data_IF_619671056176
#
_entry.id   IF_619671056176
#
_cell.length_a   1.000
_cell.length_b   1.000
_cell.length_c   1.000
_cell.angle_alpha   90.00
_cell.angle_beta   90.00
_cell.angle_gamma   90.00
#
_symmetry.space_group_name_H-M   'P 1'
#
loop_
_entity.id
_entity.type
_entity.pdbx_description
1 polymer ?
#
# COMPACT_ATOMS: atom_id res chain seq x y z
N UNK A 1 -17.25 3.22 -7.37
CA UNK A 1 -15.80 3.69 -6.91
C UNK A 1 -15.51 4.88 -6.81
N UNK A 2 -16.08 5.79 -7.91
CA UNK A 2 -15.36 7.25 -8.22
C UNK A 2 -15.87 7.68 -6.81
N UNK A 3 -16.65 7.70 -6.53
CA UNK A 3 -17.71 8.51 -4.70
C UNK A 3 -16.51 8.09 -4.05
N UNK A 4 -16.10 7.26 -3.65
CA UNK A 4 -15.62 6.59 -2.50
C UNK A 4 -13.66 7.25 -2.83
N UNK A 5 -13.58 7.27 -4.01
CA UNK A 5 -11.75 7.60 -4.21
C UNK A 5 -12.24 9.42 -3.35
N UNK A 6 -13.42 9.66 -4.30
CA UNK A 6 -13.19 11.44 -4.12
C UNK A 6 -13.48 11.93 -3.02
N UNK A 7 -14.36 10.85 -1.55
CA UNK A 7 -14.82 10.86 -0.27
C UNK A 7 -13.16 10.80 0.38
N UNK A 8 -12.31 9.78 0.03
CA UNK A 8 -11.36 10.12 0.57
C UNK A 8 -10.30 11.22 0.14
N UNK A 9 -10.32 11.79 -1.20
CA UNK A 9 -9.30 13.28 -1.81
C UNK A 9 -10.13 14.57 -0.46
N UNK A 10 -10.80 14.13 -0.14
CA UNK A 10 -11.70 15.16 0.29
C UNK A 10 -11.33 15.34 1.59
N UNK A 11 -10.78 14.10 2.19
CA UNK A 11 -11.13 13.65 3.56
C UNK A 11 -9.07 14.33 4.09
N UNK A 12 -8.68 13.87 2.76
CA UNK A 12 -7.67 14.43 2.91
C UNK A 12 -7.35 15.51 2.25
N UNK A 13 -7.72 16.74 1.64
CA UNK A 13 -7.85 17.51 1.65
C UNK A 13 -8.23 18.69 3.04
N UNK A 14 -8.78 17.62 3.92
CA UNK A 14 -9.22 18.20 5.23
C UNK A 14 -8.55 17.86 6.35
N UNK A 15 -7.40 17.48 5.99
CA UNK A 15 -6.25 16.91 7.10
C UNK A 15 -6.95 16.02 7.70
N UNK A 16 -8.28 15.07 7.29
CA UNK A 16 -8.83 13.99 8.12
C UNK A 16 -8.25 12.25 8.06
N UNK A 17 -6.58 12.47 8.70
CA UNK A 17 -5.66 11.84 7.98
C UNK A 17 -6.18 10.28 8.42
N UNK A 18 -7.01 10.25 9.78
CA UNK A 18 -7.25 8.78 9.88
C UNK A 18 -8.13 8.31 9.28
N UNK A 19 -9.54 9.11 8.85
CA UNK A 19 -10.36 8.61 7.86
C UNK A 19 -10.25 8.11 6.84
N UNK A 20 -9.06 8.84 6.15
CA UNK A 20 -8.64 8.83 4.77
C UNK A 20 -8.03 8.13 4.64
N UNK A 21 -7.18 7.41 6.28
CA UNK A 21 -5.67 6.25 5.93
C UNK A 21 -6.89 4.81 6.04
N UNK A 22 -7.84 4.96 7.28
CA UNK A 22 -8.71 3.39 6.97
C UNK A 22 -9.79 3.48 5.87
N UNK A 23 -10.07 4.10 5.10
CA UNK A 23 -10.93 4.27 3.63
C UNK A 23 -9.93 3.72 2.73
N UNK A 24 -8.84 4.45 2.76
CA UNK A 24 -7.42 3.59 1.49
C UNK A 24 -7.18 2.52 1.80
N UNK A 25 -7.15 1.97 2.95
CA UNK A 25 -6.52 0.27 3.68
C UNK A 25 -7.72 -0.49 3.30
N UNK A 26 -9.32 -0.39 2.57
CA UNK A 26 -10.18 -0.98 2.66
C UNK A 26 -10.26 -0.72 1.16
N UNK A 27 -9.95 -0.17 0.58
CA UNK A 27 -10.15 -0.14 -1.13
C UNK A 27 -9.16 -1.54 -1.83
N UNK A 28 -7.94 -2.06 -1.39
CA UNK A 28 -7.41 -2.92 -2.10
C UNK A 28 -8.13 -4.56 -1.63
N UNK A 29 -9.07 -4.56 -0.77
CA UNK A 29 -10.23 -6.05 -0.40
C UNK A 29 -10.81 -5.54 -1.03
N UNK A 30 -11.79 -4.67 -1.60
CA UNK A 30 -12.73 -4.43 -2.11
C UNK A 30 -12.44 -4.88 -3.75
N UNK A 31 -11.34 -3.92 -4.45
CA UNK A 31 -10.63 -4.10 -5.54
C UNK A 31 -10.37 -5.81 -6.38
N UNK A 32 -9.64 -6.01 -5.22
CA UNK A 32 -9.39 -7.73 -4.54
C UNK A 32 -10.58 -8.80 -5.27
N UNK A 33 -11.54 -8.64 -4.26
CA UNK A 33 -12.57 -9.19 -4.39
C UNK A 33 -13.41 -9.15 -5.58
N UNK A 34 -13.67 -8.17 -5.91
CA UNK A 34 -14.16 -8.36 -7.62
C UNK A 34 -13.33 -8.81 -8.77
N UNK A 35 -12.28 -8.64 -8.63
CA UNK A 35 -11.05 -9.59 -9.71
C UNK A 35 -11.17 -10.68 -9.45
N UNK A 36 -12.07 -11.40 -7.93
CA UNK A 36 -11.71 -13.09 -7.68
C UNK A 36 -12.91 -13.87 -7.82
N UNK A 37 -14.07 -12.96 -7.56
CA UNK A 37 -15.57 -13.21 -7.28
C UNK A 37 -15.76 -14.44 -6.04
N UNK A 38 -16.46 -15.17 -6.21
CA UNK A 38 -16.80 -16.51 -4.99
C UNK A 38 -15.39 -16.86 -4.91
N UNK A 39 -14.06 -16.66 -4.85
CA UNK A 39 -12.59 -17.56 -4.76
C UNK A 39 -13.19 -18.05 -3.49
N UNK A 40 -12.10 -19.39 -3.50
CA UNK A 40 -11.93 -20.02 -2.18
C UNK A 40 -10.48 -19.76 -1.30
N UNK A 41 -9.76 -18.55 -2.28
CA UNK A 41 -8.81 -18.19 -2.01
C UNK A 41 -8.37 -17.09 -0.47
N UNK A 42 -7.85 -17.53 0.20
CA UNK A 42 -7.80 -16.47 1.66
C UNK A 42 -7.48 -15.04 1.21
N UNK A 43 -8.88 -14.00 1.52
CA UNK A 43 -8.63 -12.55 1.36
C UNK A 43 -6.99 -12.04 1.71
N UNK A 44 -6.59 -12.54 2.26
CA UNK A 44 -5.25 -12.09 2.70
C UNK A 44 -4.21 -12.41 1.30
N UNK A 45 -4.44 -13.49 1.33
CA UNK A 45 -3.31 -13.52 -0.40
C UNK A 45 -4.29 -12.89 -1.45
N UNK A 46 -5.21 -12.80 -1.46
CA UNK A 46 -6.20 -11.73 -2.49
C UNK A 46 -5.22 -10.53 -2.59
N UNK A 47 -5.51 -9.42 -1.22
CA UNK A 47 -5.26 -8.50 -0.77
C UNK A 47 -4.06 -8.12 -1.10
N UNK A 48 -3.08 -9.24 -0.82
CA UNK A 48 -1.59 -9.19 -0.97
C UNK A 48 -0.86 -9.24 -2.46
N UNK A 49 -1.87 -10.23 -3.11
CA UNK A 49 -1.67 -9.89 -4.60
C UNK A 49 -1.96 -8.55 -5.61
N UNK A 50 -3.05 -8.16 -5.08
CA UNK A 50 -3.83 -6.65 -5.70
C UNK A 50 -2.72 -5.83 -5.31
N UNK A 51 -1.94 -6.10 -3.88
CA UNK A 51 -1.64 -4.51 -3.80
C UNK A 51 -0.16 -4.93 -4.53
N UNK A 52 0.82 -5.88 -4.66
CA UNK A 52 1.77 -6.05 -5.19
C UNK A 52 1.17 -5.87 -6.96
N UNK A 53 0.91 -6.23 -7.40
CA UNK A 53 0.19 -5.58 -9.05
C UNK A 53 0.40 -4.29 -8.92
N UNK A 54 -0.46 -3.61 -8.48
CA UNK A 54 -1.15 -2.37 -9.02
C UNK A 54 -0.15 -1.24 -7.90
N UNK A 55 0.27 -1.61 -6.49
CA UNK A 55 0.97 -0.92 -5.73
C UNK A 55 2.70 -1.02 -6.20
N UNK A 56 2.69 -2.27 -5.85
CA UNK A 56 4.04 -2.51 -5.14
C UNK A 56 5.44 -2.02 -5.79
N UNK A 57 5.16 -1.81 -6.80
CA UNK A 57 6.41 -0.77 -7.97
C UNK A 57 7.01 0.21 -7.12
N UNK A 58 5.76 0.92 -6.51
CA UNK A 58 6.41 1.97 -5.97
C UNK A 58 6.86 1.49 -4.66
N UNK A 59 6.47 0.68 -4.02
CA UNK A 59 7.24 0.12 -2.93
C UNK A 59 8.88 -0.20 -2.53
N UNK A 60 9.34 -0.60 -4.35
CA UNK A 60 10.11 -1.25 -4.81
C UNK A 60 11.38 -0.42 -5.11
N UNK A 61 12.91 -0.38 -5.05
CA UNK A 61 13.69 0.16 -5.31
C UNK A 61 14.91 -0.67 -5.61
N UNK A 62 15.92 -0.48 -6.94
CA UNK A 62 16.81 -1.10 -7.16
C UNK A 62 18.04 -0.59 -6.45
N UNK A 63 19.15 -0.87 -5.88
CA UNK A 63 20.42 -0.73 -5.72
C UNK A 63 21.36 -1.40 -5.97
N UNK A 64 22.33 -1.29 -5.77
CA UNK A 64 23.82 -2.12 -5.92
C UNK A 64 24.14 -2.92 -5.20
N UNK A 65 24.39 -4.18 -4.80
CA UNK A 65 25.03 -4.86 -4.07
C UNK A 65 25.90 -4.23 -3.32
N UNK A 66 25.80 -4.03 -2.57
CA UNK A 66 26.78 -4.00 -1.34
C UNK A 66 27.55 -5.01 -0.26
N UNK A 67 28.55 -5.41 -0.41
CA UNK A 67 29.26 -6.13 0.33
C UNK A 67 29.76 -5.43 2.14
N UNK A 68 28.90 -5.53 3.05
CA UNK A 68 29.59 -4.30 3.70
C UNK A 68 30.34 -4.81 4.28
N UNK A 69 30.68 -6.36 4.52
CA UNK A 69 31.94 -7.21 4.96
C UNK A 69 33.19 -7.11 4.17
N UNK A 70 33.06 -6.54 3.05
CA UNK A 70 34.33 -6.48 2.10
C UNK A 70 35.22 -5.03 2.17
N UNK A 71 36.57 -5.26 2.29
CA UNK A 71 37.20 -4.03 2.00
C UNK A 71 36.15 -2.83 1.15
N UNK A 72 36.67 -1.41 1.82
CA UNK A 72 35.93 -0.58 1.23
C UNK A 72 36.64 -0.27 -0.33
N UNK A 73 37.42 -0.67 -0.72
CA UNK A 73 37.61 -0.58 -2.49
C UNK A 73 36.55 -1.80 -3.14
N UNK A 74 36.36 -2.86 -2.32
CA UNK A 74 35.53 -4.22 -3.27
C UNK A 74 34.26 -4.09 -2.66
N UNK A 75 33.74 -3.42 -1.72
CA UNK A 75 32.39 -3.61 -1.38
C UNK A 75 31.31 -3.37 -2.73
N UNK A 76 31.88 -2.86 -3.63
CA UNK A 76 30.68 -2.62 -4.91
C UNK A 76 31.44 -3.87 -6.21
N UNK A 77 30.87 -4.49 -6.87
CA UNK A 77 31.43 -5.08 -7.91
C UNK A 77 31.01 -5.62 -9.20
N UNK A 78 31.88 -5.37 -9.98
CA UNK A 78 32.03 -4.54 -11.51
C UNK A 78 31.95 -5.84 -11.98
N UNK A 79 30.87 -6.01 -12.92
CA UNK A 79 29.83 -5.47 -13.56
C UNK A 79 28.74 -5.42 -12.28
N UNK A 80 28.34 -3.96 -12.31
CA UNK A 80 26.98 -4.59 -11.45
C UNK A 80 26.63 -5.13 -11.07
N UNK A 81 25.99 -5.91 -9.92
CA UNK A 81 24.86 -6.44 -9.12
C UNK A 81 24.40 -5.73 -8.81
N UNK A 82 22.80 -5.70 -9.00
CA UNK A 82 21.53 -5.21 -8.23
C UNK A 82 21.17 -5.93 -7.71
N UNK A 83 20.65 -5.25 -6.82
CA UNK A 83 19.33 -5.96 -5.84
C UNK A 83 17.67 -5.15 -5.89
N UNK A 84 16.65 -5.71 -5.07
CA UNK A 84 15.82 -4.94 -4.97
C UNK A 84 14.91 -5.42 -3.74
N UNK A 85 15.14 -3.47 -3.02
CA UNK A 85 14.70 -3.38 -2.08
C UNK A 85 13.36 -3.50 -2.32
N UNK A 86 12.73 -4.31 -1.20
CA UNK A 86 10.92 -3.86 -0.92
C UNK A 86 10.77 -3.46 0.55
N UNK A 87 10.40 -1.97 0.35
CA UNK A 87 9.69 -0.83 1.22
C UNK A 87 8.73 -1.35 2.16
N UNK A 88 7.72 -1.73 1.44
CA UNK A 88 6.23 -2.72 1.74
C UNK A 88 5.81 -3.36 0.90
N UNK A 89 5.85 -4.84 1.30
CA UNK A 89 5.26 -6.08 0.51
C UNK A 89 3.57 -5.98 0.57
N UNK A 90 2.99 -5.93 -0.37
CA UNK A 90 1.66 -6.35 0.01
C UNK A 90 0.62 -7.11 1.37
N UNK A 91 2.00 -7.90 1.78
CA UNK A 91 1.96 -8.81 2.87
C UNK A 91 1.93 -7.97 3.86
N UNK A 92 2.97 -7.09 4.27
CA UNK A 92 2.72 -6.26 5.08
C UNK A 92 1.70 -4.93 5.13
N UNK A 93 1.58 -4.74 4.13
CA UNK A 93 0.44 -3.92 4.22
C UNK A 93 -0.77 -4.58 4.57
N UNK A 94 -1.40 -5.59 4.07
CA UNK A 94 -2.09 -6.42 5.10
C UNK A 94 -2.33 -6.47 6.47
N UNK A 95 -1.17 -6.87 6.79
CA UNK A 95 -0.79 -6.97 8.15
C UNK A 95 -1.12 -5.48 9.01
N UNK A 96 -0.62 -4.53 8.14
CA UNK A 96 -0.49 -3.28 8.48
C UNK A 96 -2.49 -2.76 8.60
N UNK A 97 -3.08 -2.95 7.74
CA UNK A 97 -4.45 -3.21 7.54
C UNK A 97 -5.41 -3.84 9.06
N UNK A 98 -4.68 -4.70 8.80
CA UNK A 98 -5.66 -5.45 10.01
C UNK A 98 -5.23 -5.08 11.11
N UNK A 99 -4.06 -4.53 11.48
CA UNK A 99 -3.82 -3.50 12.67
C UNK A 99 -4.79 -2.37 12.97
N UNK A 100 -4.26 -1.47 11.95
CA UNK A 100 -5.39 -0.26 11.40
C UNK A 100 -6.93 -0.27 11.57
N UNK A 101 -7.45 -1.53 11.19
CA UNK A 101 -9.12 -1.73 11.21
C UNK A 101 -9.49 -2.46 12.41
N UNK A 102 -8.68 -2.94 13.06
CA UNK A 102 -9.70 -3.99 13.63
C UNK A 102 -8.57 -3.64 15.29
N UNK A 103 -7.74 -3.16 15.86
CA UNK A 103 -7.14 -2.70 16.71
C UNK A 103 -6.98 -1.42 16.83
N UNK A 104 -7.03 -0.39 15.92
CA UNK A 104 -6.94 1.06 16.24
C UNK A 104 -5.03 1.12 16.22
N UNK A 105 -4.16 0.09 16.06
CA UNK A 105 -3.00 -0.12 15.67
C UNK A 105 -2.07 0.42 14.61
N UNK A 106 -0.99 0.82 14.64
CA UNK A 106 0.16 0.95 14.44
C UNK A 106 1.45 -0.19 14.20
N UNK A 107 0.47 -1.21 14.99
CA UNK A 107 1.73 -2.31 15.31
C UNK A 107 1.25 -3.37 14.96
N UNK A 108 1.83 -4.46 13.86
CA UNK A 108 1.06 -5.60 13.47
C UNK A 108 1.60 -6.96 14.32
N UNK A 109 2.21 -6.76 15.35
CA UNK A 109 2.73 -8.13 15.88
C UNK A 109 3.98 -8.91 15.89
N UNK A 110 4.63 -10.03 16.18
CA UNK A 110 5.45 -10.31 16.61
C UNK A 110 6.73 -10.48 16.28
N UNK A 111 7.86 -9.38 16.58
CA UNK A 111 9.30 -9.91 16.29
C UNK A 111 9.67 -10.90 15.55
N UNK A 112 9.74 -10.27 13.83
CA UNK A 112 10.88 -11.15 13.30
C UNK A 112 11.77 -9.73 12.76
N UNK A 113 13.10 -9.89 12.55
CA UNK A 113 13.96 -8.67 12.57
C UNK A 113 13.72 -8.69 11.05
N UNK A 114 13.36 -9.29 10.00
CA UNK A 114 13.17 -8.95 8.65
C UNK A 114 11.50 -8.42 8.33
N UNK A 115 10.88 -8.32 9.40
CA UNK A 115 9.83 -7.65 8.81
C UNK A 115 9.36 -6.65 9.67
N UNK A 116 8.49 -5.78 8.85
CA UNK A 116 8.02 -4.15 9.05
C UNK A 116 6.92 -4.44 10.48
N UNK A 117 7.32 -4.38 11.52
CA UNK A 117 6.31 -4.77 12.98
C UNK A 117 5.64 -3.47 13.20
N UNK A 118 5.97 -2.36 12.74
CA UNK A 118 5.87 -1.01 13.77
C UNK A 118 5.79 0.07 11.90
N UNK A 119 4.57 0.70 12.30
CA UNK A 119 4.43 1.68 10.81
C UNK A 119 3.78 3.25 11.72
N UNK A 120 4.44 3.90 11.07
CA UNK A 120 4.87 5.34 11.80
C UNK A 120 4.26 6.57 10.26
N UNK A 121 3.26 6.81 10.80
CA UNK A 121 1.87 7.82 9.80
C UNK A 121 2.62 9.08 10.50
N UNK A 122 2.87 10.02 8.88
CA UNK A 122 3.31 11.37 9.46
C UNK A 122 2.37 12.18 8.47
N UNK A 123 1.71 12.93 8.74
CA UNK A 123 1.45 14.53 7.93
C UNK A 123 2.37 15.50 7.95
N UNK A 124 3.42 15.40 6.98
CA UNK A 124 4.00 16.87 6.62
C UNK A 124 3.45 17.90 6.69
N UNK A 125 3.43 19.18 7.51
CA UNK A 125 3.25 20.28 6.77
C UNK A 125 4.04 21.40 6.07
N UNK A 126 5.31 20.90 6.56
CA UNK A 126 6.50 21.91 6.63
C UNK A 126 7.19 21.46 5.35
N UNK A 127 6.41 20.76 4.25
CA UNK A 127 6.76 20.64 2.37
C UNK A 127 8.24 19.33 2.65
N UNK A 128 8.76 19.35 3.53
CA UNK A 128 9.31 18.07 3.85
C UNK A 128 8.53 16.80 3.00
N UNK A 129 9.31 16.06 2.02
CA UNK A 129 9.09 14.72 2.08
C UNK A 129 9.27 13.21 2.84
N UNK A 130 8.68 12.80 3.50
CA UNK A 130 8.55 11.61 4.74
C UNK A 130 7.73 10.80 4.13
N UNK A 131 9.04 9.50 3.22
CA UNK A 131 7.49 8.25 2.70
C UNK A 131 9.38 7.19 2.46
N UNK A 132 8.59 6.44 2.65
CA UNK A 132 9.38 5.13 2.72
C UNK A 132 10.50 5.13 3.62
N UNK A 133 10.86 5.62 4.92
CA UNK A 133 12.03 5.67 5.53
C UNK A 133 12.02 4.43 6.85
N UNK A 134 13.26 3.85 6.07
CA UNK A 134 13.21 2.32 6.67
C UNK A 134 14.24 2.34 7.85
N UNK A 135 13.71 2.49 9.57
CA UNK A 135 14.51 2.15 10.24
C UNK A 135 14.40 0.53 10.76
N UNK A 136 15.61 -0.23 10.82
CA UNK A 136 14.88 -1.61 11.26
C UNK A 136 13.94 -2.08 10.91
N UNK A 137 13.06 -2.39 11.82
CA UNK A 137 11.33 -3.18 11.88
C UNK A 137 10.74 -2.02 11.49
N UNK A 138 10.98 -0.62 12.23
CA UNK A 138 9.85 0.57 11.71
C UNK A 138 10.02 0.93 10.10
N UNK A 139 8.60 1.51 9.75
CA UNK A 139 8.15 1.63 8.41
C UNK A 139 7.92 3.46 8.59
N UNK A 140 8.17 4.37 8.01
CA UNK A 140 7.68 6.03 8.36
C UNK A 140 7.05 5.94 7.03
N UNK A 141 6.21 6.47 7.08
CA UNK A 141 5.51 6.80 5.62
C UNK A 141 4.63 8.63 5.64
N UNK A 142 4.28 9.06 5.07
CA UNK A 142 3.55 10.46 4.88
C UNK A 142 2.30 9.60 4.23
N UNK A 143 0.71 9.85 5.14
CA UNK A 143 -0.09 9.30 5.13
C UNK A 143 -0.89 9.76 3.59
N UNK A 144 -0.59 11.44 3.37
CA UNK A 144 -1.12 11.48 1.94
C UNK A 144 -0.38 11.31 1.08
N UNK A 145 0.86 10.95 0.47
CA UNK A 145 1.42 10.09 -0.15
C UNK A 145 1.34 8.75 -0.58
N UNK A 146 1.15 8.16 0.94
CA UNK A 146 0.44 6.67 0.89
C UNK A 146 -1.12 6.67 0.61
N UNK A 147 -1.92 7.52 0.87
CA UNK A 147 -3.39 6.94 0.35
C UNK A 147 -2.86 7.63 -1.42
N UNK A 148 -2.71 8.29 -1.66
CA UNK A 148 -2.41 8.83 -2.86
C UNK A 148 -2.15 7.70 -3.97
N UNK A 149 -1.06 7.24 -3.14
CA UNK A 149 -0.17 5.55 -3.83
C UNK A 149 -1.57 4.94 -4.38
N UNK A 150 -2.27 4.35 -2.72
CA UNK A 150 -3.79 3.40 -2.99
C UNK A 150 -4.61 3.71 -4.24
N UNK A 151 -5.28 5.48 -4.18
CA UNK A 151 -5.70 5.77 -5.09
C UNK A 151 -5.50 5.46 -6.38
N UNK A 152 -3.71 5.39 -6.91
CA UNK A 152 -3.07 5.65 -8.25
C UNK A 152 -3.50 4.68 -8.58
N UNK A 153 -3.13 3.10 -7.79
CA UNK A 153 -3.14 1.42 -7.62
C UNK A 153 -4.12 1.39 -7.57
N UNK A 154 -5.77 2.20 -7.45
CA UNK A 154 -7.30 2.06 -7.62
C UNK A 154 -7.30 2.23 -9.15
N UNK A 155 -7.06 3.04 -9.62
CA UNK A 155 -7.09 4.05 -10.85
C UNK A 155 -6.86 3.24 -12.19
N UNK A 156 -5.26 2.62 -11.70
CA UNK A 156 -4.94 1.56 -12.26
C UNK A 156 -5.75 0.21 -12.78
N UNK A 157 -5.80 -0.28 -11.74
CA UNK A 157 -6.99 -1.20 -12.12
C UNK A 157 -8.26 -1.18 -12.31
N UNK A 158 -9.03 0.36 -11.88
CA UNK A 158 -9.84 0.15 -13.02
C UNK A 158 -9.78 0.36 -14.77
N UNK A 159 -8.60 0.56 -14.94
CA UNK A 159 -8.48 0.96 -16.62
C UNK A 159 -8.18 -0.54 -16.55
N UNK A 160 -7.35 -1.07 -16.33
CA UNK A 160 -6.93 -2.89 -16.36
C UNK A 160 -8.39 -3.65 -16.66
N UNK A 161 -9.63 -3.36 -15.68
CA UNK A 161 -10.78 -3.93 -15.87
C UNK A 161 -11.66 -3.40 -16.82
N UNK A 162 -11.97 -2.05 -17.55
CA UNK A 162 -12.70 -1.28 -18.58
C UNK A 162 -12.97 -2.27 -19.61
N UNK A 163 -12.38 -3.08 -20.25
CA UNK A 163 -12.54 -4.32 -20.89
C UNK A 163 -13.77 -5.71 -20.15
N UNK A 164 -13.67 -5.62 -19.55
CA UNK A 164 -14.47 -6.70 -18.54
C UNK A 164 -16.33 -6.12 -17.67
N UNK A 165 -16.97 -6.46 -18.88
CA UNK A 165 -18.45 -5.74 -18.22
C UNK A 165 -19.16 -6.22 -17.14
N UNK A 166 -18.41 -7.52 -16.52
CA UNK A 166 -18.74 -8.31 -15.32
C UNK A 166 -18.57 -7.29 -13.99
N UNK A 167 -16.99 -7.38 -14.12
CA UNK A 167 -15.92 -6.39 -13.49
C UNK A 167 -16.90 -5.14 -13.44
N UNK A 168 -16.81 -4.18 -14.61
CA UNK A 168 -17.72 -3.04 -14.10
C UNK A 168 -18.80 -2.77 -13.69
N UNK A 169 -19.75 -3.73 -13.76
CA UNK A 169 -21.38 -3.74 -13.63
C UNK A 169 -20.95 -3.99 -12.19
N UNK A 170 -20.19 -5.22 -11.67
CA UNK A 170 -19.69 -4.73 -10.19
C UNK A 170 -19.41 -3.82 -9.64
N UNK A 171 -18.51 -3.20 -10.31
CA UNK A 171 -18.00 -1.98 -9.32
C UNK A 171 -18.94 -0.58 -9.50
N UNK A 172 -19.90 -0.68 -10.42
CA UNK A 172 -20.99 0.49 -10.49
C UNK A 172 -22.12 -0.32 -9.81
N UNK A 173 -22.50 -1.26 -9.26
CA UNK A 173 -23.32 -1.79 -7.65
C UNK A 173 -22.48 -1.80 -6.76
N UNK A 174 -21.62 -0.98 -6.60
CA UNK A 174 -21.19 -0.51 -4.90
C UNK A 174 -22.13 0.49 -4.53
N UNK A 175 -22.45 -0.12 -2.94
CA UNK A 175 -23.11 1.20 -2.46
C UNK A 175 -22.71 2.22 -2.73
N UNK A 176 -24.00 3.24 -2.78
CA UNK A 176 -23.92 4.67 -2.88
C UNK A 176 -24.73 5.34 -1.74
N UNK A 177 -24.24 6.67 -1.21
CA UNK A 177 -24.60 7.60 -0.37
C UNK A 177 -25.68 8.55 -0.94
N UNK A 178 -26.73 8.31 -1.38
CA UNK A 178 -27.57 9.48 -1.50
C UNK A 178 -27.92 10.53 -0.60
N UNK A 179 -27.84 12.28 -1.38
CA UNK A 179 -28.12 13.30 -0.35
C UNK A 179 -29.81 13.43 -0.67
N UNK A 180 -30.49 13.68 0.25
CA UNK A 180 -31.97 14.01 0.49
C UNK A 180 -31.96 15.82 0.18
#
# INVERSE_FOLDING_TARGET
MELIIQSIERSLSAKAWHCSLMAALALPDICARIDNGASKTSGKLLYATWFEEYIGPRYKSLSPKIDLNAPVEQRVKFPLEMEENVFLSGKDCYSLRCAVLHEASDDTGKNKPEKITKFQFVGSESGAVIHCNRAQSMLQLDVHIFCTDIIAGVRKWLKSIEGSKEKTDEVDSLFTITIV
#
